data_IF_257305604890
#
_entry.id   IF_257305604890
#
_cell.length_a   1.000
_cell.length_b   1.000
_cell.length_c   1.000
_cell.angle_alpha   90.00
_cell.angle_beta   90.00
_cell.angle_gamma   90.00
#
_symmetry.space_group_name_H-M   'P 1'
#
loop_
_entity.id
_entity.type
_entity.pdbx_description
1 polymer ?
#
# COMPACT_ATOMS: atom_id res chain seq x y z
N UNK A 1 -7.70 -2.53 17.82
CA UNK A 1 -8.74 -2.74 18.35
C UNK A 1 -9.70 -3.31 16.88
N UNK A 2 -9.55 -2.78 15.24
CA UNK A 2 -10.46 -3.42 14.34
C UNK A 2 -10.99 -5.05 14.23
N UNK A 3 -10.50 -5.91 14.78
CA UNK A 3 -10.76 -7.27 14.67
C UNK A 3 -12.02 -7.44 15.72
N UNK A 4 -11.64 -6.61 17.06
CA UNK A 4 -12.72 -6.69 18.38
C UNK A 4 -13.66 -5.94 18.27
N UNK A 5 -13.65 -4.38 17.08
CA UNK A 5 -14.50 -3.75 17.00
C UNK A 5 -15.63 -4.16 15.39
N UNK A 6 -15.45 -5.53 14.78
CA UNK A 6 -15.68 -5.99 13.47
C UNK A 6 -16.20 -4.69 12.39
N UNK A 7 -14.67 -4.09 12.38
CA UNK A 7 -14.46 -3.17 11.74
C UNK A 7 -14.20 -3.51 10.15
N UNK A 8 -14.87 -2.39 9.01
CA UNK A 8 -15.00 -2.97 7.87
C UNK A 8 -13.64 -2.61 7.27
N UNK A 9 -12.79 -1.91 7.87
CA UNK A 9 -11.62 -0.95 7.07
C UNK A 9 -11.06 -0.15 8.20
N UNK A 10 -10.26 0.54 8.19
CA UNK A 10 -8.99 0.92 9.18
C UNK A 10 -8.26 2.62 8.15
N UNK A 11 -8.10 3.61 9.12
CA UNK A 11 -7.64 4.92 8.85
C UNK A 11 -6.30 4.82 9.40
N UNK A 12 -5.67 5.37 9.55
CA UNK A 12 -4.30 5.18 10.31
C UNK A 12 -4.17 7.19 10.37
N UNK A 13 -3.61 7.65 11.76
CA UNK A 13 -3.19 9.00 12.37
C UNK A 13 -2.18 8.60 13.13
N UNK A 14 -1.09 9.42 12.87
CA UNK A 14 -0.04 9.72 12.98
C UNK A 14 0.37 11.33 13.07
N UNK A 15 -0.08 11.74 14.42
CA UNK A 15 0.57 13.57 14.86
C UNK A 15 1.52 13.91 15.13
N UNK A 16 2.56 14.31 13.96
CA UNK A 16 3.83 15.09 13.95
C UNK A 16 3.27 16.22 14.35
N UNK A 17 4.04 16.01 15.91
CA UNK A 17 3.80 18.04 16.64
C UNK A 17 5.19 18.38 16.46
N UNK A 18 6.22 18.07 15.08
CA UNK A 18 6.37 19.61 14.68
C UNK A 18 6.13 19.99 13.35
N UNK A 19 5.66 21.37 12.92
CA UNK A 19 5.50 21.65 11.98
C UNK A 19 4.89 21.26 10.53
N UNK A 20 6.23 20.14 10.26
CA UNK A 20 6.24 19.40 9.54
C UNK A 20 5.66 18.25 9.00
N UNK A 21 4.36 18.66 7.89
CA UNK A 21 3.28 17.25 7.93
C UNK A 21 3.98 16.58 6.86
N UNK A 22 5.13 16.16 6.48
CA UNK A 22 6.20 15.48 5.42
C UNK A 22 6.00 14.16 6.09
N UNK A 23 5.77 13.03 5.57
CA UNK A 23 5.64 11.85 6.01
C UNK A 23 7.03 11.61 6.17
N UNK A 24 7.19 10.59 7.48
CA UNK A 24 8.98 9.85 7.43
C UNK A 24 8.97 8.37 6.74
N UNK A 25 9.99 8.65 6.92
CA UNK A 25 10.28 7.33 5.95
C UNK A 25 9.65 5.93 7.22
N UNK A 26 9.51 5.75 8.41
CA UNK A 26 8.89 5.42 9.37
C UNK A 26 7.32 5.31 9.44
N UNK A 27 6.52 6.39 8.86
CA UNK A 27 5.45 6.19 8.50
C UNK A 27 5.24 5.58 7.26
N UNK A 28 5.99 5.33 6.18
CA UNK A 28 5.91 4.95 4.93
C UNK A 28 5.82 3.20 5.27
N UNK A 29 7.13 3.18 5.70
CA UNK A 29 7.15 1.62 6.10
C UNK A 29 6.02 1.16 7.07
N UNK A 30 5.62 1.81 7.81
CA UNK A 30 4.64 1.32 9.06
C UNK A 30 3.62 1.03 7.96
N UNK A 31 2.75 2.33 6.98
CA UNK A 31 1.87 1.95 6.36
C UNK A 31 1.48 1.01 5.30
N UNK A 32 3.21 0.86 4.71
CA UNK A 32 3.20 -0.66 3.74
C UNK A 32 2.68 -1.74 4.81
N UNK A 33 3.71 -2.05 5.95
CA UNK A 33 3.05 -3.22 6.92
C UNK A 33 1.81 -3.35 6.81
N UNK A 34 1.37 -2.41 7.31
CA UNK A 34 -0.25 -2.02 7.84
C UNK A 34 -1.36 -2.76 6.17
N UNK A 35 -0.81 -2.57 5.36
CA UNK A 35 -1.74 -2.38 4.53
C UNK A 35 -1.61 -3.73 4.30
N UNK A 36 -0.41 -4.73 4.39
CA UNK A 36 -0.22 -6.10 3.95
C UNK A 36 -1.02 -6.89 5.04
N UNK A 37 -1.17 -6.61 6.53
CA UNK A 37 -1.61 -6.85 7.10
C UNK A 37 -3.22 -7.27 7.09
N UNK A 38 -3.58 -5.92 6.64
CA UNK A 38 -4.90 -5.84 5.99
C UNK A 38 -5.70 -6.54 5.32
N UNK A 39 -4.87 -7.40 4.33
CA UNK A 39 -4.98 -8.05 2.97
C UNK A 39 -5.12 -9.49 3.89
N UNK A 40 -4.67 -9.32 4.56
CA UNK A 40 -4.52 -11.32 5.28
C UNK A 40 -5.51 -11.09 5.89
N UNK A 41 -6.35 -9.99 7.02
CA UNK A 41 -7.03 -10.21 7.72
C UNK A 41 -8.33 -9.73 7.27
N UNK A 42 -8.50 -9.22 5.82
CA UNK A 42 -9.90 -8.95 5.23
C UNK A 42 -10.27 -7.47 5.84
N UNK A 43 -9.42 -6.50 6.32
CA UNK A 43 -9.65 -5.21 6.85
C UNK A 43 -8.85 -4.56 6.72
N UNK A 44 -9.16 -3.70 5.10
CA UNK A 44 -8.31 -2.84 4.47
C UNK A 44 -7.99 -1.50 5.53
N UNK A 45 -6.57 -0.78 5.28
CA UNK A 45 -6.02 0.40 5.35
C UNK A 45 -6.86 1.46 4.52
N UNK A 46 -7.12 2.01 4.66
CA UNK A 46 -8.08 2.65 3.56
C UNK A 46 -7.16 4.55 3.18
N UNK A 47 -6.52 4.69 4.40
CA UNK A 47 -6.24 5.94 4.19
C UNK A 47 -4.79 6.66 5.34
N UNK A 48 -3.80 6.92 5.33
CA UNK A 48 -2.87 7.25 6.52
C UNK A 48 -2.57 8.96 6.53
N UNK A 49 -3.14 9.41 7.28
CA UNK A 49 -3.26 11.18 7.79
C UNK A 49 -2.35 11.11 8.63
N UNK A 50 -1.27 11.98 8.83
CA UNK A 50 -0.25 13.01 9.48
C UNK A 50 -0.84 13.80 9.67
N UNK A 51 -1.05 14.31 11.33
CA UNK A 51 -2.00 15.48 11.46
C UNK A 51 -0.56 16.50 12.18
N UNK A 52 -0.76 17.58 12.02
CA UNK A 52 0.11 18.86 12.70
C UNK A 52 -1.05 19.29 13.11
N UNK A 53 0.05 20.71 13.48
CA UNK A 53 -1.23 22.00 14.38
C UNK A 53 -1.91 22.77 13.16
N UNK A 54 -1.45 22.54 11.59
CA UNK A 54 -1.82 23.77 10.97
C UNK A 54 -2.48 22.81 9.43
N UNK A 55 -2.04 21.73 9.41
CA UNK A 55 -2.34 20.88 8.29
C UNK A 55 -2.33 19.27 8.82
N UNK A 56 -2.76 18.48 7.39
CA UNK A 56 -3.27 16.72 7.90
C UNK A 56 -3.27 16.31 6.52
N UNK A 57 -2.01 15.77 5.67
CA UNK A 57 -1.85 15.55 4.59
C UNK A 57 -2.26 14.39 4.75
N UNK A 58 -2.93 13.74 3.48
CA UNK A 58 -3.57 12.68 3.31
C UNK A 58 -2.23 11.33 2.52
N UNK A 59 -2.16 10.06 2.58
CA UNK A 59 -1.53 9.39 1.89
C UNK A 59 -1.71 9.26 0.72
N UNK A 60 -3.25 8.89 0.84
CA UNK A 60 -3.92 9.08 -0.64
C UNK A 60 -4.02 9.89 -1.75
N UNK A 61 -4.48 11.13 -0.92
CA UNK A 61 -4.57 12.44 -1.85
C UNK A 61 -2.91 12.66 -2.13
N UNK A 62 -1.92 12.04 -1.43
CA UNK A 62 -0.42 12.30 -1.91
C UNK A 62 0.18 11.19 -2.84
N UNK A 63 -0.67 10.29 -3.41
CA UNK A 63 -0.79 9.30 -3.98
C UNK A 63 0.59 7.73 -3.50
N UNK A 64 0.63 8.07 -2.21
CA UNK A 64 1.91 7.63 -1.15
C UNK A 64 0.89 5.54 -1.13
N UNK A 65 -0.48 5.69 -1.08
CA UNK A 65 -1.34 4.50 -0.36
C UNK A 65 -1.09 3.60 -2.08
N UNK A 66 -1.11 4.17 -3.00
CA UNK A 66 -0.65 3.27 -4.11
C UNK A 66 0.65 3.13 -4.60
N UNK A 67 1.74 3.77 -3.83
CA UNK A 67 2.67 3.32 -3.90
C UNK A 67 2.90 1.97 -2.90
N UNK A 68 2.61 2.09 -1.68
CA UNK A 68 2.41 1.51 -0.70
C UNK A 68 2.11 0.03 -1.01
N UNK A 69 1.22 0.09 -1.20
CA UNK A 69 -0.30 -1.33 -1.74
C UNK A 69 1.16 -1.86 -3.36
N UNK A 70 1.72 -1.23 -3.76
CA UNK A 70 2.60 -2.08 -5.10
C UNK A 70 4.02 -2.53 -4.70
N UNK A 71 4.44 -1.74 -3.27
CA UNK A 71 5.66 -2.41 -2.50
C UNK A 71 5.54 -3.68 -2.64
N UNK A 72 6.97 -4.34 -2.56
CA UNK A 72 6.91 -6.29 -2.18
C UNK A 72 7.52 -6.11 -1.30
N UNK A 73 8.11 -5.13 -0.54
CA UNK A 73 8.92 -4.95 0.88
C UNK A 73 8.30 -5.90 2.12
N UNK A 74 7.27 -5.75 2.17
CA UNK A 74 6.42 -6.71 3.44
C UNK A 74 5.53 -7.75 2.50
N UNK A 75 5.57 -8.19 1.77
CA UNK A 75 4.54 -8.88 0.76
C UNK A 75 4.56 -10.57 1.33
N UNK A 76 4.18 -11.24 1.77
CA UNK A 76 4.33 -12.50 2.21
C UNK A 76 4.79 -13.15 1.63
N UNK A 77 5.88 -14.10 1.51
CA UNK A 77 6.26 -15.13 0.74
C UNK A 77 5.57 -16.17 -0.51
N UNK A 78 4.67 -16.43 0.60
CA UNK A 78 3.47 -16.90 -0.52
C UNK A 78 2.77 -16.52 -1.52
N UNK A 79 2.83 -14.96 -1.49
CA UNK A 79 1.99 -14.52 -2.24
C UNK A 79 2.91 -13.55 -3.11
N UNK A 80 4.27 -13.75 -3.40
CA UNK A 80 5.57 -13.13 -4.02
C UNK A 80 5.80 -14.16 -5.14
N UNK A 81 5.40 -15.69 -5.13
CA UNK A 81 5.09 -16.75 -6.12
C UNK A 81 3.75 -16.22 -6.99
N UNK A 82 2.85 -16.09 -6.30
CA UNK A 82 1.55 -15.66 -7.40
C UNK A 82 1.81 -14.66 -8.49
N UNK A 83 2.05 -13.54 -7.74
CA UNK A 83 2.30 -12.01 -8.41
C UNK A 83 3.46 -13.25 -9.74
N UNK A 84 4.42 -13.35 -9.16
CA UNK A 84 5.42 -13.71 -10.57
C UNK A 84 5.06 -15.00 -11.32
N UNK A 85 4.52 -15.55 -10.93
CA UNK A 85 3.92 -16.75 -12.04
C UNK A 85 3.01 -16.11 -12.86
N UNK A 86 3.35 -16.29 -14.34
CA UNK A 86 2.63 -16.09 -15.43
C UNK A 86 0.70 -16.29 -15.50
N UNK A 87 0.25 -15.68 -15.59
CA UNK A 87 -1.18 -15.72 -15.47
C UNK A 87 -1.30 -16.61 -16.46
N UNK A 88 -2.58 -17.61 -16.47
CA UNK A 88 -2.57 -18.57 -18.04
C UNK A 88 -3.42 -18.46 -18.84
N UNK A 89 -2.39 -17.68 -19.89
CA UNK A 89 -3.29 -17.27 -21.11
C UNK A 89 -2.88 -16.12 -21.95
N UNK A 90 -2.01 -15.00 -21.28
CA UNK A 90 -0.66 -14.45 -22.05
C UNK A 90 0.11 -14.78 -22.97
N UNK A 91 -0.75 -15.23 -23.48
CA UNK A 91 0.53 -15.71 -25.25
C UNK A 91 0.90 -14.52 -25.78
N UNK A 92 2.19 -13.91 -25.57
CA UNK A 92 2.55 -13.03 -26.39
C UNK A 92 3.12 -13.31 -27.25
N UNK A 93 2.35 -13.15 -28.46
CA UNK A 93 2.42 -12.91 -29.71
C UNK A 93 3.28 -11.96 -30.42
N UNK A 94 4.58 -12.20 -30.72
CA UNK A 94 5.60 -11.93 -30.73
C UNK A 94 5.39 -11.54 -32.40
N UNK A 95 5.33 -10.59 -32.55
CA UNK A 95 4.82 -10.12 -34.46
C UNK A 95 6.18 -10.03 -34.97
N UNK A 96 6.59 -11.33 -35.49
CA UNK A 96 8.06 -11.17 -36.50
C UNK A 96 7.68 -9.95 -37.44
N UNK A 97 8.55 -8.53 -37.61
CA UNK A 97 8.71 -7.95 -38.61
C UNK A 97 9.59 -8.20 -39.08
N UNK A 98 9.91 -9.02 -40.21
CA UNK A 98 11.05 -9.57 -41.45
C UNK A 98 10.76 -8.84 -42.35
N UNK A 99 11.52 -8.56 -43.26
CA UNK A 99 11.38 -7.56 -44.68
C UNK A 99 10.95 -6.68 -44.83
N UNK A 100 11.41 -5.76 -45.32
CA UNK A 100 12.69 -5.41 -46.18
C UNK A 100 13.58 -3.92 -46.23
#
# INVERSE_FOLDING_TARGET
MAILKNAVGTILVHNHTARDPTPSDADKDLTDRLIQVGRILDIPVLDHFIITTEDFPSFQYQGLMEESRRSSKWVPPYEIEVRISPLPGKSSTKRSKNSE
#
